data_IF_049124801698
#
_entry.id   IF_049124801698
#
_cell.length_a   1.000
_cell.length_b   1.000
_cell.length_c   1.000
_cell.angle_alpha   90.00
_cell.angle_beta   90.00
_cell.angle_gamma   90.00
#
_symmetry.space_group_name_H-M   'P 1'
#
loop_
_entity.id
_entity.type
_entity.pdbx_description
1 polymer ?
#
# COMPACT_ATOMS: atom_id res chain seq x y z
N UNK A 1 29.23 -10.39 -17.99
CA UNK A 1 30.09 -10.50 -16.46
C UNK A 1 31.22 -9.69 -16.43
N UNK A 2 30.66 -8.44 -15.97
CA UNK A 2 32.02 -7.11 -16.13
C UNK A 2 32.59 -7.40 -14.66
N UNK A 3 33.65 -7.61 -14.43
CA UNK A 3 34.42 -7.82 -13.47
C UNK A 3 34.61 -5.77 -12.89
N UNK A 4 33.86 -5.85 -12.10
CA UNK A 4 34.18 -4.02 -11.71
C UNK A 4 35.28 -4.33 -10.36
N UNK A 5 36.42 -3.56 -11.05
CA UNK A 5 37.53 -3.77 -9.97
C UNK A 5 36.64 -2.51 -8.42
N UNK A 6 36.81 -2.86 -7.52
CA UNK A 6 36.06 -2.36 -6.18
C UNK A 6 37.44 -1.72 -6.12
N UNK A 7 37.67 0.12 -6.01
CA UNK A 7 38.40 0.80 -5.84
C UNK A 7 39.02 0.39 -4.33
N UNK A 8 40.96 0.32 -5.02
CA UNK A 8 41.94 -0.17 -3.70
C UNK A 8 41.73 -0.06 -2.49
N UNK A 9 40.18 0.51 -1.33
CA UNK A 9 40.27 0.67 -0.05
C UNK A 9 38.84 0.82 0.31
N UNK A 10 37.94 0.07 0.00
CA UNK A 10 36.71 0.64 0.24
C UNK A 10 36.83 0.61 1.82
N UNK A 11 37.45 -0.18 2.54
CA UNK A 11 37.78 0.11 4.17
C UNK A 11 38.14 0.98 4.82
N UNK A 12 38.63 2.24 3.97
CA UNK A 12 39.41 3.26 4.22
C UNK A 12 38.19 4.63 4.05
N UNK A 13 37.04 4.18 3.60
CA UNK A 13 36.15 5.12 3.05
C UNK A 13 35.27 5.28 4.14
N UNK A 14 34.91 6.36 4.27
CA UNK A 14 33.51 7.17 5.37
C UNK A 14 32.25 6.33 4.43
N UNK A 15 31.13 6.34 5.15
CA UNK A 15 29.63 5.79 5.16
C UNK A 15 29.71 6.95 3.88
N UNK A 16 29.81 8.63 3.42
CA UNK A 16 29.21 8.96 2.90
C UNK A 16 29.77 8.92 1.42
N UNK A 17 30.93 8.88 1.64
CA UNK A 17 32.19 8.49 0.21
C UNK A 17 32.03 6.87 -0.18
N UNK A 18 31.51 6.16 0.52
CA UNK A 18 30.89 4.74 -0.03
C UNK A 18 29.71 4.68 -0.51
N UNK A 19 28.90 5.65 0.10
CA UNK A 19 27.18 6.16 -0.91
C UNK A 19 26.97 6.35 -1.76
N UNK A 20 28.40 7.91 -1.70
CA UNK A 20 28.12 8.78 -3.35
C UNK A 20 29.07 7.56 -4.56
N UNK A 21 30.31 7.02 -3.75
CA UNK A 21 30.85 5.77 -4.62
C UNK A 21 29.44 4.73 -5.45
N UNK A 22 28.78 4.35 -4.89
CA UNK A 22 27.82 3.60 -5.08
C UNK A 22 26.56 3.81 -6.04
N UNK A 23 26.55 4.87 -5.64
CA UNK A 23 25.55 6.20 -6.45
C UNK A 23 25.76 6.38 -8.19
N UNK A 24 27.52 6.72 -8.05
CA UNK A 24 27.78 6.95 -9.48
C UNK A 24 28.16 5.10 -10.05
N UNK A 25 28.37 4.19 -9.32
CA UNK A 25 28.16 3.31 -10.32
C UNK A 25 27.52 2.63 -10.56
N UNK A 26 26.36 2.89 -9.65
CA UNK A 26 24.97 1.91 -9.88
C UNK A 26 23.90 2.69 -10.09
N UNK A 27 22.57 2.92 -11.14
CA UNK A 27 21.86 3.31 -11.57
C UNK A 27 20.60 2.45 -10.33
N UNK A 28 19.99 3.96 -10.14
CA UNK A 28 18.93 3.90 -8.91
C UNK A 28 17.61 3.09 -9.46
N UNK A 29 17.19 2.18 -9.02
CA UNK A 29 16.11 1.31 -9.65
C UNK A 29 15.08 2.38 -9.35
N UNK A 30 13.95 2.21 -10.04
CA UNK A 30 12.84 2.96 -10.17
C UNK A 30 12.00 1.63 -9.27
N UNK A 31 11.67 1.96 -7.90
CA UNK A 31 11.61 1.35 -6.68
C UNK A 31 10.63 2.13 -5.69
N UNK A 32 9.92 1.33 -5.20
CA UNK A 32 9.55 1.88 -3.43
C UNK A 32 10.53 2.09 -2.68
N UNK A 33 10.29 3.29 -1.64
CA UNK A 33 11.54 3.38 -0.74
C UNK A 33 11.00 4.20 0.39
N UNK A 34 11.94 4.43 1.48
CA UNK A 34 10.90 4.67 2.39
C UNK A 34 10.78 6.25 2.26
N UNK A 35 9.25 6.72 2.67
CA UNK A 35 9.40 8.23 2.81
C UNK A 35 9.42 8.71 4.12
N UNK A 36 10.37 9.07 4.98
CA UNK A 36 10.44 10.19 6.27
C UNK A 36 9.41 11.46 6.36
N UNK A 37 8.34 11.73 6.52
CA UNK A 37 7.51 12.48 6.78
C UNK A 37 8.62 13.32 7.81
N UNK A 38 8.65 14.85 7.57
CA UNK A 38 9.56 15.72 8.52
C UNK A 38 8.50 17.54 8.40
N UNK A 39 7.98 17.30 9.42
CA UNK A 39 7.50 18.89 9.50
C UNK A 39 8.78 19.59 9.74
N UNK A 40 9.13 21.05 9.15
CA UNK A 40 9.56 21.54 8.82
C UNK A 40 9.23 23.09 9.11
N UNK A 41 9.91 24.63 9.31
CA UNK A 41 9.44 25.31 9.55
C UNK A 41 9.07 25.95 8.46
N UNK A 42 8.16 26.75 8.51
CA UNK A 42 7.77 27.80 6.97
C UNK A 42 8.70 28.12 6.12
N UNK A 43 9.45 29.00 6.97
CA UNK A 43 10.46 29.88 6.35
C UNK A 43 11.84 28.98 5.65
N UNK A 44 12.07 27.62 5.99
CA UNK A 44 12.68 26.78 5.26
C UNK A 44 12.09 26.67 3.97
N UNK A 45 10.77 26.63 3.40
CA UNK A 45 10.31 26.05 2.63
C UNK A 45 10.92 26.95 0.52
N UNK A 46 11.18 28.20 1.67
CA UNK A 46 12.13 29.31 0.41
C UNK A 46 13.31 28.67 -0.18
N UNK A 47 14.15 28.12 1.13
CA UNK A 47 15.39 27.46 0.66
C UNK A 47 15.65 26.58 -0.02
N UNK A 48 16.47 26.17 -1.17
CA UNK A 48 16.81 24.86 -1.56
C UNK A 48 16.93 23.75 -0.69
N UNK A 49 16.15 22.30 -1.15
CA UNK A 49 16.36 21.84 -0.33
C UNK A 49 18.12 20.86 0.31
N UNK A 50 19.07 21.17 -0.71
CA UNK A 50 20.05 20.50 0.03
C UNK A 50 20.56 21.89 0.95
N UNK A 51 20.11 23.21 1.12
CA UNK A 51 20.63 24.15 2.76
C UNK A 51 19.36 23.61 3.68
N UNK A 52 18.23 23.24 3.16
CA UNK A 52 17.14 22.82 4.05
C UNK A 52 17.52 21.72 4.77
N UNK A 53 18.08 20.64 4.30
CA UNK A 53 18.89 19.54 5.13
C UNK A 53 19.92 19.82 6.09
N UNK A 54 20.33 20.70 6.14
CA UNK A 54 21.72 21.38 6.99
C UNK A 54 21.20 21.82 8.13
N UNK A 55 19.73 22.25 8.34
CA UNK A 55 18.94 22.97 9.38
C UNK A 55 18.96 22.20 10.21
N UNK A 56 19.15 22.76 11.82
CA UNK A 56 19.67 21.66 13.05
C UNK A 56 18.27 20.81 13.83
N UNK A 57 17.08 21.21 13.18
CA UNK A 57 15.44 20.95 13.24
C UNK A 57 15.79 19.42 12.46
N UNK A 58 16.23 19.47 11.17
CA UNK A 58 15.53 18.71 9.95
C UNK A 58 16.61 17.69 10.33
N UNK A 59 18.22 18.10 10.65
CA UNK A 59 19.00 17.06 10.34
C UNK A 59 18.61 15.45 12.29
N UNK A 60 17.73 16.41 13.13
CA UNK A 60 17.80 15.97 13.98
C UNK A 60 16.50 14.93 13.99
N UNK A 61 15.75 15.25 13.50
CA UNK A 61 14.38 14.82 12.85
C UNK A 61 14.91 13.41 11.90
N UNK A 62 15.53 13.73 11.10
CA UNK A 62 16.51 12.35 10.07
C UNK A 62 16.62 11.42 11.00
N UNK A 63 17.56 12.04 11.81
CA UNK A 63 18.58 11.35 12.82
C UNK A 63 17.57 9.81 13.62
N UNK A 64 16.39 10.40 14.06
CA UNK A 64 15.65 9.60 15.24
C UNK A 64 14.89 8.77 13.69
N UNK A 65 14.11 9.55 12.64
CA UNK A 65 13.73 8.58 11.76
C UNK A 65 14.30 7.17 11.28
N UNK A 66 15.95 8.01 11.04
CA UNK A 66 17.10 6.76 10.27
C UNK A 66 17.27 5.81 11.63
N UNK A 67 17.40 5.87 12.35
CA UNK A 67 17.55 5.04 13.71
C UNK A 67 16.09 4.19 13.84
N UNK A 68 15.10 4.80 13.71
CA UNK A 68 13.70 4.19 13.61
C UNK A 68 13.72 3.09 12.52
N UNK A 69 14.00 3.38 11.29
CA UNK A 69 14.21 2.73 10.34
C UNK A 69 15.04 1.16 10.49
N UNK A 70 16.32 1.77 11.23
CA UNK A 70 17.43 0.90 11.10
C UNK A 70 16.61 -0.49 12.09
N UNK A 71 15.85 -0.11 13.43
CA UNK A 71 15.04 -0.75 14.19
C UNK A 71 14.03 -1.35 13.47
N UNK A 72 13.30 -1.35 12.38
CA UNK A 72 12.25 -2.04 12.05
C UNK A 72 13.06 -2.94 11.16
N UNK A 73 14.19 -2.48 10.40
CA UNK A 73 14.95 -3.53 9.86
C UNK A 73 15.33 -4.98 10.38
N UNK A 74 16.06 -4.20 11.67
CA UNK A 74 16.25 -5.40 12.60
C UNK A 74 14.82 -6.48 13.36
N UNK A 75 13.75 -5.69 13.52
CA UNK A 75 12.38 -6.64 13.28
C UNK A 75 12.35 -7.32 12.29
N UNK A 76 12.21 -6.84 11.42
CA UNK A 76 11.60 -7.95 10.06
C UNK A 76 13.33 -8.55 9.25
N UNK A 77 14.00 -8.61 10.16
CA UNK A 77 15.83 -9.26 9.67
C UNK A 77 15.74 -9.14 7.73
N UNK A 78 16.02 -7.53 7.55
CA UNK A 78 16.69 -6.99 6.47
C UNK A 78 18.04 -6.15 7.34
N UNK A 79 18.53 -7.06 6.41
CA UNK A 79 20.20 -6.95 6.19
C UNK A 79 20.78 -5.73 5.20
N UNK A 80 20.68 -4.48 5.39
CA UNK A 80 21.28 -3.63 4.21
C UNK A 80 22.28 -2.55 4.91
N UNK A 81 23.14 -1.70 4.17
CA UNK A 81 24.42 -1.19 4.86
C UNK A 81 23.30 0.78 4.20
N UNK A 82 22.58 0.36 3.35
CA UNK A 82 21.77 1.75 3.12
C UNK A 82 20.35 1.41 3.11
N UNK A 83 19.83 2.66 3.31
CA UNK A 83 18.18 2.76 3.85
C UNK A 83 17.84 3.53 2.59
N UNK A 84 17.36 3.28 1.70
CA UNK A 84 16.96 4.51 0.41
C UNK A 84 15.82 5.16 0.74
N UNK A 85 15.87 6.32 1.00
CA UNK A 85 14.63 7.44 1.32
C UNK A 85 14.42 8.35 0.19
N UNK A 86 12.80 8.93 0.08
CA UNK A 86 12.57 10.49 -0.36
C UNK A 86 12.37 11.23 0.74
N UNK A 87 12.43 11.94 0.84
CA UNK A 87 11.91 12.47 2.04
C UNK A 87 11.03 13.58 1.55
N UNK A 88 10.10 13.87 2.37
CA UNK A 88 8.66 14.35 2.73
C UNK A 88 8.45 15.83 3.58
N UNK A 89 9.15 16.73 2.75
CA UNK A 89 8.90 18.26 3.43
C UNK A 89 7.29 19.06 3.74
N UNK A 90 7.07 18.75 5.20
CA UNK A 90 5.77 19.03 5.29
C UNK A 90 6.04 20.73 6.07
N UNK A 91 5.07 21.67 5.64
CA UNK A 91 4.84 23.12 6.79
C UNK A 91 4.42 23.31 7.54
N UNK A 92 5.19 23.34 8.84
CA UNK A 92 4.97 23.03 10.62
C UNK A 92 3.51 24.31 10.58
N UNK A 93 2.72 23.84 10.17
CA UNK A 93 1.58 24.85 10.40
C UNK A 93 0.04 23.89 10.87
N UNK A 94 -0.84 24.32 11.06
CA UNK A 94 -1.88 22.61 11.63
C UNK A 94 -2.44 22.05 10.77
N UNK A 95 -2.83 22.43 9.69
CA UNK A 95 -2.78 21.49 8.34
C UNK A 95 -1.91 20.69 8.20
N UNK A 96 -0.68 20.76 7.77
CA UNK A 96 0.57 20.73 8.22
C UNK A 96 0.96 19.27 9.03
N UNK A 97 0.56 19.54 10.43
CA UNK A 97 0.36 18.52 11.50
C UNK A 97 -0.92 17.64 11.68
N UNK A 98 -1.95 18.17 10.76
CA UNK A 98 -3.01 16.86 10.41
C UNK A 98 -2.94 16.30 9.02
N UNK A 99 -1.99 16.89 8.02
CA UNK A 99 -1.20 15.44 6.97
C UNK A 99 -0.25 15.10 7.77
N UNK A 100 0.22 15.77 8.44
CA UNK A 100 1.45 14.26 9.22
C UNK A 100 0.98 13.45 9.54
N UNK A 101 -0.31 13.62 10.82
CA UNK A 101 -1.08 12.78 11.36
C UNK A 101 -1.90 11.44 10.49
N UNK A 102 -2.27 12.23 9.59
CA UNK A 102 -2.82 11.16 8.59
C UNK A 102 -1.79 9.85 7.74
N UNK A 103 -1.06 10.73 7.30
CA UNK A 103 0.17 10.11 6.39
C UNK A 103 0.40 9.27 6.98
N UNK A 104 1.01 9.52 8.77
CA UNK A 104 1.77 8.49 9.67
C UNK A 104 1.40 8.02 9.95
N UNK A 105 -0.37 7.57 10.41
CA UNK A 105 -1.05 6.49 10.77
C UNK A 105 -1.82 5.76 9.71
N UNK A 106 -2.00 6.04 8.21
CA UNK A 106 -2.33 4.80 7.76
C UNK A 106 -0.93 4.63 6.67
N UNK A 107 -0.21 5.25 7.01
CA UNK A 107 1.51 4.91 6.46
C UNK A 107 2.13 3.28 7.28
N UNK A 108 1.47 3.55 8.42
CA UNK A 108 2.23 2.87 9.62
C UNK A 108 1.48 1.33 9.79
N UNK A 109 0.29 0.97 8.65
CA UNK A 109 -0.79 0.18 9.06
C UNK A 109 0.51 -1.34 8.89
N UNK A 110 1.43 -1.81 7.93
CA UNK A 110 1.81 -2.71 7.67
C UNK A 110 2.93 -3.26 8.80
N UNK A 111 3.35 -2.30 10.11
CA UNK A 111 3.88 -2.26 11.02
C UNK A 111 3.88 -2.20 12.50
N UNK A 112 2.19 -2.90 11.97
CA UNK A 112 1.88 -3.40 13.49
C UNK A 112 2.19 -4.14 14.82
N UNK A 113 2.22 -3.89 15.89
CA UNK A 113 2.68 -4.38 16.75
C UNK A 113 1.99 -5.98 16.63
N UNK A 114 2.59 -7.38 16.31
CA UNK A 114 2.38 -8.87 16.56
C UNK A 114 2.55 -9.24 14.99
N UNK A 115 2.66 -8.20 14.08
CA UNK A 115 3.42 -9.00 12.61
C UNK A 115 4.41 -9.22 12.45
N UNK A 116 4.44 -10.52 12.68
CA UNK A 116 6.35 -10.95 12.79
C UNK A 116 6.66 -12.00 12.05
N UNK A 117 7.42 -11.55 10.97
CA UNK A 117 7.95 -12.27 9.95
C UNK A 117 8.69 -13.88 10.20
N UNK A 118 8.85 -14.80 9.75
CA UNK A 118 9.18 -16.12 10.09
C UNK A 118 10.22 -16.19 9.72
N UNK A 119 10.52 -15.39 8.20
CA UNK A 119 11.53 -15.58 7.11
C UNK A 119 11.79 -14.31 6.82
N UNK A 120 12.87 -14.43 6.16
CA UNK A 120 13.06 -13.03 5.31
C UNK A 120 12.87 -13.12 4.02
N UNK A 121 11.80 -13.60 3.65
CA UNK A 121 11.09 -13.39 1.89
C UNK A 121 9.68 -12.27 2.71
N UNK A 122 9.21 -12.83 3.72
CA UNK A 122 8.16 -12.37 4.42
C UNK A 122 8.13 -10.46 4.93
N UNK A 123 9.96 -10.55 5.56
CA UNK A 123 10.43 -9.28 6.02
C UNK A 123 10.27 -8.68 4.48
N UNK A 124 11.01 -9.16 3.84
CA UNK A 124 11.08 -8.28 2.59
C UNK A 124 9.77 -7.32 1.64
N UNK A 125 9.00 -8.52 1.61
CA UNK A 125 7.37 -8.52 1.32
C UNK A 125 6.61 -7.31 1.99
N UNK A 126 6.85 -7.47 3.67
CA UNK A 126 6.35 -6.45 4.93
C UNK A 126 6.53 -4.80 5.00
N UNK A 127 8.42 -4.87 4.44
CA UNK A 127 8.62 -3.44 3.83
C UNK A 127 8.48 -3.06 2.82
N UNK A 128 8.06 -4.12 1.73
CA UNK A 128 7.70 -3.47 0.21
C UNK A 128 6.41 -2.89 0.68
N UNK A 129 5.00 -3.39 1.22
CA UNK A 129 4.34 -3.13 1.93
C UNK A 129 3.85 -2.18 2.74
N UNK A 130 4.93 -1.50 2.93
CA UNK A 130 5.37 -0.42 4.06
C UNK A 130 5.54 0.54 3.46
N UNK A 131 6.35 0.27 2.51
CA UNK A 131 6.68 1.54 1.47
C UNK A 131 5.26 1.82 0.60
N UNK A 132 4.65 1.15 -0.14
CA UNK A 132 3.36 0.96 -0.70
C UNK A 132 2.31 2.11 0.30
N UNK A 133 2.20 1.81 1.64
CA UNK A 133 1.09 2.15 2.13
C UNK A 133 1.87 3.44 2.47
N UNK A 134 2.90 4.02 2.76
CA UNK A 134 3.82 5.03 2.84
C UNK A 134 3.29 6.25 1.64
N UNK A 135 3.20 5.50 0.32
CA UNK A 135 3.05 6.15 -0.29
C UNK A 135 1.53 6.33 -0.45
N UNK A 136 0.82 5.46 -0.48
CA UNK A 136 -0.57 5.82 -0.59
C UNK A 136 -1.25 6.97 0.66
N UNK A 137 -0.28 6.69 1.35
CA UNK A 137 -0.84 7.87 2.76
C UNK A 137 -0.69 9.62 2.65
N UNK A 138 0.67 9.15 1.76
CA UNK A 138 0.90 10.29 1.23
C UNK A 138 0.36 11.27 0.37
N UNK A 139 -0.12 10.59 -0.76
CA UNK A 139 -0.86 10.45 -1.62
C UNK A 139 -2.29 10.94 -1.10
N UNK A 140 -3.15 10.35 -0.46
CA UNK A 140 -4.37 10.56 0.21
C UNK A 140 -4.39 11.04 0.92
N UNK A 141 -3.40 11.99 1.92
CA UNK A 141 -3.26 12.96 2.68
C UNK A 141 -3.36 14.44 1.97
N UNK A 142 -2.67 14.13 0.79
CA UNK A 142 -2.24 15.38 -0.53
C UNK A 142 -3.85 15.89 -1.07
N UNK A 143 -4.38 14.55 -1.35
CA UNK A 143 -5.68 15.06 -2.03
C UNK A 143 -6.77 15.14 -0.88
N UNK A 144 -6.67 15.15 0.45
CA UNK A 144 -7.55 15.60 1.11
C UNK A 144 -7.52 16.77 1.79
N UNK A 145 -5.92 17.14 1.98
CA UNK A 145 -5.79 18.84 2.71
C UNK A 145 -4.65 19.46 1.57
N UNK A 146 -3.97 18.95 0.58
CA UNK A 146 -3.36 19.66 -0.44
C UNK A 146 -2.16 20.64 -0.30
N UNK A 147 -1.31 19.97 0.77
CA UNK A 147 -0.80 20.60 2.30
C UNK A 147 0.73 20.98 1.28
N UNK A 148 1.20 19.38 0.36
CA UNK A 148 2.23 19.54 -0.57
C UNK A 148 1.98 19.47 -1.63
N UNK A 149 2.92 19.75 -2.56
CA UNK A 149 2.86 19.39 -4.23
C UNK A 149 2.19 18.42 -4.04
N UNK A 150 1.34 18.25 -5.56
CA UNK A 150 0.82 16.88 -5.70
C UNK A 150 2.03 15.64 -6.20
N UNK A 151 2.18 14.53 -5.75
CA UNK A 151 3.20 14.33 -5.94
C UNK A 151 3.00 13.12 -7.10
N UNK A 152 1.87 13.02 -8.11
CA UNK A 152 2.17 12.80 -9.00
C UNK A 152 2.12 13.17 -10.31
N UNK A 153 2.05 14.71 -10.32
CA UNK A 153 2.60 15.63 -11.24
C UNK A 153 3.72 15.82 -12.46
N UNK A 154 3.74 16.16 -13.21
CA UNK A 154 4.67 16.11 -13.93
C UNK A 154 6.43 16.92 -13.25
N UNK A 155 7.68 16.23 -12.65
CA UNK A 155 8.52 16.48 -12.08
C UNK A 155 7.67 16.22 -10.03
N UNK A 156 6.69 15.45 -10.46
CA UNK A 156 6.23 14.90 -8.89
C UNK A 156 7.13 14.44 -8.21
N UNK A 157 7.33 14.16 -6.94
CA UNK A 157 8.04 13.18 -5.98
C UNK A 157 7.83 11.75 -6.98
N UNK A 158 6.65 10.93 -6.92
CA UNK A 158 6.89 9.42 -7.48
C UNK A 158 7.45 9.45 -9.41
N UNK A 159 7.27 10.48 -10.02
CA UNK A 159 8.00 10.45 -11.13
C UNK A 159 9.68 10.22 -11.71
N UNK A 160 10.07 10.52 -9.95
CA UNK A 160 11.75 10.28 -9.88
C UNK A 160 11.74 8.67 -9.55
N UNK A 161 10.76 7.88 -9.20
CA UNK A 161 11.33 6.68 -8.50
C UNK A 161 10.13 5.47 -8.52
N UNK A 162 9.16 5.74 -9.04
CA UNK A 162 8.30 5.03 -9.95
C UNK A 162 8.36 4.49 -11.45
N UNK A 163 8.04 3.55 -11.26
CA UNK A 163 7.24 3.30 -12.80
C UNK A 163 6.10 4.22 -13.26
N UNK A 164 5.42 4.53 -14.09
CA UNK A 164 4.87 4.66 -15.00
C UNK A 164 3.71 4.09 -14.58
N UNK A 165 3.55 2.52 -14.58
CA UNK A 165 2.44 1.60 -13.93
C UNK A 165 2.35 1.80 -12.79
N UNK A 166 3.56 1.60 -12.17
CA UNK A 166 3.20 2.24 -10.75
C UNK A 166 2.38 3.39 -10.18
N UNK A 167 2.44 4.33 -10.61
CA UNK A 167 2.43 5.83 -10.34
C UNK A 167 0.65 5.74 -10.62
N UNK A 168 0.09 4.91 -12.09
CA UNK A 168 -1.06 4.99 -11.92
C UNK A 168 -1.68 3.59 -11.13
N UNK A 169 -1.16 2.71 -10.62
CA UNK A 169 -1.96 1.54 -9.73
C UNK A 169 -2.46 2.75 -8.58
N UNK A 170 -1.28 3.31 -7.92
CA UNK A 170 -1.07 3.60 -7.03
C UNK A 170 -2.05 5.07 -6.90
N UNK A 171 -2.33 5.39 -7.75
CA UNK A 171 -3.40 6.89 -8.19
C UNK A 171 -5.02 6.15 -8.16
N UNK A 172 -5.07 5.40 -8.71
CA UNK A 172 -6.56 4.21 -8.88
C UNK A 172 -6.66 3.58 -7.35
N UNK A 173 -5.71 2.88 -6.64
CA UNK A 173 -6.03 2.80 -5.19
C UNK A 173 -6.41 3.70 -4.51
N UNK A 174 -5.44 5.01 -4.55
CA UNK A 174 -5.48 5.79 -3.38
C UNK A 174 -7.31 6.59 -3.55
N UNK A 175 -7.66 6.79 -4.45
CA UNK A 175 -8.90 7.50 -5.33
C UNK A 175 -9.91 5.93 -4.48
N UNK A 176 -10.12 5.17 -4.49
CA UNK A 176 -10.74 4.03 -3.70
C UNK A 176 -10.82 4.28 -2.41
N UNK A 177 -9.66 4.76 -1.55
CA UNK A 177 -9.04 5.04 -0.10
C UNK A 177 -9.76 6.36 0.30
N UNK A 178 -9.85 7.14 -0.85
CA UNK A 178 -10.71 8.45 -0.60
C UNK A 178 -11.80 8.12 -1.18
N UNK A 179 -12.76 7.79 -1.92
CA UNK A 179 -13.98 7.79 -1.74
C UNK A 179 -14.43 7.25 -0.41
N UNK A 180 -13.81 5.75 0.02
CA UNK A 180 -14.56 5.15 1.38
C UNK A 180 -14.07 5.81 2.32
N UNK A 181 -13.39 6.34 2.36
CA UNK A 181 -13.36 7.74 3.84
C UNK A 181 -14.51 8.76 3.56
N UNK A 182 -14.43 9.60 2.30
CA UNK A 182 -15.55 10.10 2.49
C UNK A 182 -16.88 9.43 2.40
N UNK A 183 -17.60 8.55 1.90
CA UNK A 183 -18.09 7.68 1.96
C UNK A 183 -18.42 7.52 3.74
N UNK A 184 -17.77 7.14 4.34
CA UNK A 184 -17.52 6.57 5.76
C UNK A 184 -18.19 8.07 6.32
N UNK A 185 -17.78 9.36 6.10
CA UNK A 185 -17.35 10.48 6.90
C UNK A 185 -19.13 10.92 6.74
N UNK A 186 -19.98 10.59 4.82
CA UNK A 186 -20.67 11.37 5.20
C UNK A 186 -21.97 10.47 5.43
N UNK A 187 -21.42 9.00 5.62
CA UNK A 187 -22.34 7.95 6.92
C UNK A 187 -22.32 7.38 7.82
N UNK A 188 -21.45 8.48 8.56
CA UNK A 188 -21.23 8.00 10.23
C UNK A 188 -22.72 7.98 10.98
N UNK A 189 -23.31 8.44 10.90
CA UNK A 189 -24.55 8.56 11.56
C UNK A 189 -25.07 7.49 11.56
N UNK A 190 -25.51 6.88 10.07
CA UNK A 190 -26.12 5.82 9.97
C UNK A 190 -25.36 4.78 10.12
N UNK A 191 -24.05 4.38 10.42
CA UNK A 191 -23.11 3.52 11.02
C UNK A 191 -23.31 3.15 12.58
N UNK A 192 -23.60 4.56 12.95
CA UNK A 192 -23.40 4.75 14.47
C UNK A 192 -25.02 3.97 14.94
N UNK A 193 -26.04 4.41 14.51
CA UNK A 193 -27.23 4.15 14.84
C UNK A 193 -27.34 2.12 14.10
N UNK A 194 -26.44 1.88 12.94
CA UNK A 194 -26.65 0.31 12.69
C UNK A 194 -26.06 -0.28 13.88
N UNK A 195 -24.94 -0.22 14.36
CA UNK A 195 -23.80 -0.91 14.69
C UNK A 195 -24.85 -0.63 16.87
N UNK A 196 -25.44 0.39 16.55
CA UNK A 196 -26.16 0.47 17.96
C UNK A 196 -27.34 -0.28 17.93
N UNK A 197 -28.10 -0.83 17.10
CA UNK A 197 -29.16 -1.45 16.51
C UNK A 197 -28.84 -2.99 17.09
N UNK A 198 -27.74 -3.18 16.23
CA UNK A 198 -27.21 -4.62 16.14
C UNK A 198 -26.33 -4.95 17.73
N UNK A 199 -26.43 -3.85 18.64
CA UNK A 199 -25.36 -4.05 20.05
C UNK A 199 -24.04 -4.35 19.82
N UNK A 200 -23.46 -3.57 18.81
CA UNK A 200 -21.90 -3.67 18.55
C UNK A 200 -21.66 -2.18 18.82
N UNK A 201 -20.47 -2.04 19.65
CA UNK A 201 -19.60 -1.36 20.30
C UNK A 201 -19.29 -0.61 19.15
N UNK A 202 -19.36 0.65 19.52
CA UNK A 202 -18.17 1.66 18.05
C UNK A 202 -17.14 2.32 18.68
N UNK A 203 -15.73 2.00 19.06
CA UNK A 203 -15.16 2.55 19.84
C UNK A 203 -14.16 3.76 18.88
N UNK A 204 -14.48 4.53 17.97
CA UNK A 204 -14.28 5.42 17.36
C UNK A 204 -14.50 7.05 17.59
N UNK A 205 -13.63 7.55 17.77
CA UNK A 205 -14.10 9.19 18.22
C UNK A 205 -14.45 9.83 17.02
N UNK A 206 -14.05 9.40 15.44
CA UNK A 206 -13.91 10.08 14.27
C UNK A 206 -14.22 9.05 13.25
N UNK A 207 -14.78 9.39 12.21
CA UNK A 207 -14.61 8.69 10.67
C UNK A 207 -12.70 7.73 10.13
N UNK A 208 -12.07 8.66 10.55
CA UNK A 208 -11.01 8.84 10.09
C UNK A 208 -10.26 7.36 11.13
N UNK A 209 -10.57 7.60 12.14
CA UNK A 209 -10.26 6.03 12.89
C UNK A 209 -10.59 4.82 12.62
N UNK A 210 -12.06 4.87 12.31
CA UNK A 210 -12.95 3.83 11.71
C UNK A 210 -12.41 3.45 10.33
N UNK A 211 -11.82 4.41 9.41
CA UNK A 211 -11.60 4.15 8.09
C UNK A 211 -10.09 3.41 8.50
N UNK A 212 -9.00 3.75 9.16
CA UNK A 212 -7.67 3.25 9.63
C UNK A 212 -8.03 2.02 10.47
N UNK A 213 -8.92 1.49 11.33
CA UNK A 213 -9.52 0.38 11.64
C UNK A 213 -9.76 -0.86 10.24
N UNK A 214 -10.50 -0.30 9.71
CA UNK A 214 -10.71 -0.95 7.95
C UNK A 214 -9.94 -1.37 7.53
N UNK A 215 -8.69 -0.42 7.30
CA UNK A 215 -7.29 -1.01 6.50
C UNK A 215 -6.89 -1.82 7.54
N UNK A 216 -6.20 -1.19 8.68
CA UNK A 216 -6.03 -2.58 9.58
C UNK A 216 -5.99 -4.10 9.69
N UNK A 217 -7.87 -3.95 9.59
CA UNK A 217 -8.58 -5.43 9.67
C UNK A 217 -8.10 -6.12 8.31
N UNK A 218 -8.14 -5.17 7.60
CA UNK A 218 -7.71 -5.63 5.77
C UNK A 218 -6.61 -5.92 5.69
N UNK A 219 -5.19 -5.56 6.21
CA UNK A 219 -4.14 -6.01 6.24
C UNK A 219 -3.74 -7.22 6.75
N UNK A 220 -4.14 -7.08 7.96
CA UNK A 220 -3.87 -8.63 9.09
C UNK A 220 -4.90 -9.59 8.10
N UNK A 221 -5.75 -9.74 7.97
CA UNK A 221 -6.44 -10.67 6.79
C UNK A 221 -5.99 -10.97 5.85
N UNK A 222 -5.20 -9.78 4.48
CA UNK A 222 -4.47 -10.40 3.71
C UNK A 222 -2.73 -11.25 4.10
N UNK A 223 -2.55 -10.91 5.24
CA UNK A 223 -1.01 -10.91 5.86
C UNK A 223 -1.42 -12.36 6.22
N UNK A 224 -2.47 -13.08 7.08
CA UNK A 224 -3.30 -14.10 7.27
C UNK A 224 -3.11 -15.30 6.03
N UNK A 225 -3.89 -14.96 5.24
CA UNK A 225 -4.38 -15.86 4.27
C UNK A 225 -2.99 -15.51 3.02
N UNK A 226 -2.22 -14.74 2.60
CA UNK A 226 -1.31 -15.24 2.15
C UNK A 226 0.08 -14.98 2.86
N UNK A 227 0.92 -14.44 3.20
CA UNK A 227 2.51 -14.69 3.45
C UNK A 227 2.21 -15.78 5.26
N UNK A 228 1.46 -15.22 5.96
CA UNK A 228 1.02 -16.34 7.60
C UNK A 228 0.44 -17.43 7.32
N UNK A 229 -0.21 -17.51 6.59
CA UNK A 229 -0.63 -19.16 5.83
C UNK A 229 0.34 -20.02 5.50
N UNK A 230 -0.03 -21.54 6.52
CA UNK A 230 0.41 -22.72 6.30
C UNK A 230 -0.08 -23.12 5.51
N UNK A 231 -1.13 -22.91 5.06
CA UNK A 231 -1.92 -23.61 4.05
C UNK A 231 -1.46 -24.09 2.47
N UNK A 232 -1.89 -24.92 1.99
CA UNK A 232 -1.10 -24.32 0.55
C UNK A 232 -2.47 -24.22 -0.41
N UNK A 233 -3.53 -23.34 0.50
CA UNK A 233 -5.11 -23.01 -0.51
C UNK A 233 -4.47 -21.49 -1.21
N UNK A 234 -4.17 -21.55 -2.41
CA UNK A 234 -4.09 -20.65 -3.54
C UNK A 234 -5.22 -19.53 -3.45
N UNK A 235 -5.22 -18.46 -3.69
CA UNK A 235 -6.16 -17.76 -4.46
C UNK A 235 -5.97 -17.62 -5.67
N UNK A 236 -6.04 -18.01 -6.67
CA UNK A 236 -6.07 -17.72 -7.83
C UNK A 236 -5.78 -15.88 -8.15
N UNK A 237 -5.06 -15.89 -9.25
CA UNK A 237 -5.72 -14.55 -9.48
C UNK A 237 -6.68 -14.04 -10.70
N UNK A 238 -7.57 -14.72 -11.19
CA UNK A 238 -8.52 -15.47 -11.56
C UNK A 238 -9.94 -15.44 -10.34
N UNK A 239 -9.30 -16.18 -9.58
CA UNK A 239 -10.37 -15.98 -8.40
C UNK A 239 -10.39 -14.52 -7.56
N UNK A 240 -9.34 -13.96 -7.62
CA UNK A 240 -9.38 -12.52 -6.87
C UNK A 240 -10.27 -11.32 -7.84
N UNK A 241 -10.02 -11.68 -8.89
CA UNK A 241 -10.75 -11.11 -9.93
C UNK A 241 -12.44 -11.68 -10.04
N UNK A 242 -12.71 -12.50 -9.82
CA UNK A 242 -14.03 -12.93 -9.82
C UNK A 242 -14.67 -12.84 -8.43
N UNK A 243 -13.49 -12.71 -7.54
CA UNK A 243 -14.68 -12.19 -6.13
C UNK A 243 -14.52 -10.91 -6.43
N UNK A 244 -13.63 -9.82 -6.43
CA UNK A 244 -13.92 -8.37 -6.66
C UNK A 244 -14.91 -7.83 -7.62
N UNK A 245 -15.24 -8.96 -8.84
CA UNK A 245 -16.43 -8.69 -9.42
C UNK A 245 -17.74 -8.54 -9.37
N UNK A 246 -17.63 -10.01 -8.42
CA UNK A 246 -18.71 -10.05 -7.51
C UNK A 246 -19.21 -8.96 -6.73
N UNK A 247 -18.36 -8.80 -5.95
CA UNK A 247 -18.32 -7.68 -4.54
C UNK A 247 -18.77 -6.18 -5.71
N UNK A 248 -18.18 -6.07 -6.36
CA UNK A 248 -18.57 -4.62 -7.23
C UNK A 248 -20.08 -4.82 -7.28
N UNK A 249 -20.35 -5.74 -8.05
CA UNK A 249 -22.03 -5.72 -8.78
C UNK A 249 -22.47 -6.12 -7.28
N UNK A 250 -22.74 -6.53 -6.40
CA UNK A 250 -23.48 -7.00 -5.39
C UNK A 250 -23.98 -5.21 -4.15
N UNK A 251 -22.22 -4.60 -4.75
CA UNK A 251 -22.60 -2.81 -4.67
C UNK A 251 -23.33 -1.81 -5.19
N UNK A 252 -23.31 -2.42 -6.17
CA UNK A 252 -23.96 -1.44 -7.54
C UNK A 252 -25.02 -1.71 -7.21
N UNK A 253 -25.74 -3.08 -6.31
CA UNK A 253 -27.01 -3.53 -5.94
C UNK A 253 -27.87 -4.00 -7.27
N UNK A 254 -26.88 -4.37 -8.63
CA UNK A 254 -27.43 -4.65 -10.09
C UNK A 254 -27.86 -6.06 -10.03
N UNK A 255 -29.02 -6.76 -9.93
CA UNK A 255 -29.48 -7.78 -10.11
C UNK A 255 -29.39 -8.40 -11.46
N UNK A 256 -28.95 -9.60 -11.28
CA UNK A 256 -28.37 -10.27 -12.70
C UNK A 256 -29.53 -11.78 -12.58
N UNK A 257 -30.08 -11.51 -14.53
CA UNK A 257 -30.68 -13.04 -14.74
C UNK A 257 -29.41 -13.57 -15.28
N UNK A 258 -29.11 -14.85 -14.61
CA UNK A 258 -28.22 -15.99 -15.44
C UNK A 258 -29.14 -17.29 -16.12
N UNK A 259 -28.82 -16.96 -17.15
CA UNK A 259 -29.12 -18.79 -17.72
C UNK A 259 -27.71 -19.64 -17.33
N UNK A 260 -28.03 -20.60 -17.08
CA UNK A 260 -26.72 -21.89 -16.75
C UNK A 260 -26.20 -22.00 -15.51
N UNK A 261 -26.53 -23.19 -14.78
CA UNK A 261 -25.29 -24.06 -13.79
C UNK A 261 -24.55 -23.91 -13.11
N UNK A 262 -24.16 -22.74 -12.97
CA UNK A 262 -22.49 -23.27 -11.97
C UNK A 262 -22.77 -21.80 -10.93
N UNK A 263 -23.67 -20.77 -10.57
CA UNK A 263 -22.99 -19.61 -9.78
C UNK A 263 -24.29 -19.54 -8.92
N UNK A 264 -25.32 -20.17 -8.71
CA UNK A 264 -26.39 -19.99 -7.95
C UNK A 264 -26.85 -18.97 -8.31
N UNK A 265 -27.96 -18.47 -7.82
CA UNK A 265 -29.30 -17.30 -7.81
C UNK A 265 -28.25 -16.09 -7.21
N UNK A 266 -28.49 -14.49 -7.74
CA UNK A 266 -28.68 -13.99 -7.26
C UNK A 266 -28.90 -13.69 -5.79
N UNK A 267 -29.44 -13.98 -5.32
CA UNK A 267 -30.01 -14.34 -3.43
C UNK A 267 -29.04 -14.80 -3.08
N UNK A 268 -28.54 -16.09 -3.13
CA UNK A 268 -27.53 -16.83 -2.98
C UNK A 268 -26.53 -16.24 -2.77
N UNK A 269 -26.07 -15.11 -3.80
CA UNK A 269 -24.76 -14.94 -3.52
C UNK A 269 -24.70 -13.47 -2.74
N UNK A 270 -25.92 -13.19 -2.94
CA UNK A 270 -25.98 -11.75 -1.85
C UNK A 270 -26.27 -12.57 -0.28
N UNK A 271 -26.84 -13.40 -0.45
CA UNK A 271 -26.94 -14.03 1.30
C UNK A 271 -25.58 -14.24 1.55
N UNK A 272 -24.57 -15.07 1.12
CA UNK A 272 -22.81 -15.31 1.25
C UNK A 272 -22.17 -14.23 1.27
N UNK A 273 -22.56 -13.35 0.67
CA UNK A 273 -21.88 -11.90 0.27
C UNK A 273 -22.16 -10.89 1.99
N UNK A 274 -23.33 -10.72 2.19
CA UNK A 274 -23.65 -10.19 3.52
C UNK A 274 -22.93 -11.16 4.43
N UNK A 275 -23.29 -12.74 5.06
CA UNK A 275 -22.55 -13.28 5.80
C UNK A 275 -20.83 -12.96 5.51
N UNK A 276 -20.91 -12.72 4.46
CA UNK A 276 -19.25 -12.37 4.33
C UNK A 276 -18.47 -11.12 5.19
N UNK A 277 -19.63 -10.14 5.24
CA UNK A 277 -19.76 -8.86 5.75
C UNK A 277 -19.62 -8.58 7.46
N UNK A 278 -20.62 -9.68 7.87
CA UNK A 278 -21.00 -9.63 8.54
C UNK A 278 -20.13 -10.45 9.68
N UNK A 279 -18.78 -11.21 9.15
CA UNK A 279 -17.85 -11.95 9.55
C UNK A 279 -16.68 -11.16 9.60
N UNK A 280 -16.38 -9.97 8.81
CA UNK A 280 -15.51 -8.97 8.85
C UNK A 280 -15.39 -7.85 8.99
N UNK A 281 -16.06 -7.85 10.58
CA UNK A 281 -16.15 -6.98 11.53
C UNK A 281 -16.18 -5.27 10.83
N UNK A 282 -15.91 -4.62 11.33
CA UNK A 282 -15.88 -2.80 10.49
C UNK A 282 -15.37 -2.87 9.14
N UNK A 283 -14.71 -3.67 8.70
CA UNK A 283 -14.44 -3.92 7.21
C UNK A 283 -15.94 -4.10 6.40
N UNK A 284 -16.49 -5.15 6.84
CA UNK A 284 -18.05 -5.26 6.62
C UNK A 284 -19.09 -4.52 7.48
N UNK A 285 -18.77 -3.90 8.56
CA UNK A 285 -20.09 -3.30 9.04
C UNK A 285 -20.72 -2.06 8.37
N UNK A 286 -19.31 -1.59 8.24
CA UNK A 286 -19.68 0.02 7.29
C UNK A 286 -20.85 0.03 5.81
N UNK A 287 -20.49 -1.05 5.46
CA UNK A 287 -21.04 -1.03 4.30
C UNK A 287 -22.30 -1.73 4.08
N UNK A 288 -22.84 -2.67 5.62
CA UNK A 288 -24.39 -3.67 5.73
C UNK A 288 -24.95 -1.94 6.55
N UNK A 289 -24.48 -1.00 7.26
CA UNK A 289 -24.86 -0.11 7.87
C UNK A 289 -25.66 0.80 6.68
N UNK A 290 -24.37 1.09 5.63
CA UNK A 290 -24.65 2.62 4.69
C UNK A 290 -25.60 1.88 3.22
N UNK A 291 -25.43 0.36 3.03
CA UNK A 291 -26.20 -0.17 2.03
C UNK A 291 -27.44 0.00 2.46
N UNK A 292 -27.97 0.14 3.21
CA UNK A 292 -29.50 0.34 3.31
C UNK A 292 -29.93 2.12 2.87
N UNK A 293 -29.29 2.16 2.91
CA UNK A 293 -29.04 4.00 2.83
C UNK A 293 -28.32 4.57 1.78
N UNK A 294 -28.34 3.67 0.67
CA UNK A 294 -27.45 3.95 -0.74
C UNK A 294 -27.52 5.45 -1.50
N UNK A 295 -29.54 4.87 -1.51
CA UNK A 295 -30.23 6.37 -1.92
C UNK A 295 -29.92 7.42 -1.68
N UNK A 296 -30.09 7.80 -0.37
CA UNK A 296 -29.81 8.71 0.93
C UNK A 296 -28.14 9.44 0.73
N UNK A 297 -27.27 8.51 0.23
CA UNK A 297 -26.19 8.58 0.12
C UNK A 297 -25.38 8.35 -1.35
N UNK A 298 -26.24 8.46 -2.36
CA UNK A 298 -26.25 8.19 -3.91
C UNK A 298 -24.88 8.55 -4.45
N UNK A 299 -24.19 9.78 -4.30
CA UNK A 299 -23.41 10.27 -4.79
C UNK A 299 -22.06 9.75 -4.35
N UNK A 300 -21.87 9.69 -2.70
CA UNK A 300 -20.50 9.61 -2.26
C UNK A 300 -20.98 7.67 -2.31
N UNK A 301 -21.54 6.71 -2.72
CA UNK A 301 -21.99 5.52 -2.59
C UNK A 301 -21.50 5.19 -4.00
N UNK A 302 -22.09 6.06 -5.14
CA UNK A 302 -21.26 5.57 -6.81
C UNK A 302 -19.99 5.92 -6.96
N UNK A 303 -19.41 7.53 -6.09
CA UNK A 303 -18.12 7.47 -5.88
C UNK A 303 -17.09 6.17 -5.96
N UNK A 304 -17.45 6.09 -4.63
CA UNK A 304 -16.85 3.90 -4.35
C UNK A 304 -16.82 3.57 -4.69
N UNK A 305 -17.86 3.02 -5.51
CA UNK A 305 -18.03 2.21 -6.49
C UNK A 305 -17.67 2.02 -7.91
N UNK A 306 -17.28 3.32 -8.15
CA UNK A 306 -16.83 3.53 -9.40
C UNK A 306 -15.34 4.03 -9.60
N UNK A 307 -14.70 3.90 -8.02
CA UNK A 307 -13.79 4.00 -7.92
C UNK A 307 -13.07 2.79 -7.92
N UNK A 308 -13.55 2.00 -7.34
CA UNK A 308 -13.54 0.50 -6.73
C UNK A 308 -13.35 -0.19 -8.15
N UNK A 309 -14.25 0.04 -8.84
CA UNK A 309 -14.39 -0.91 -10.68
C UNK A 309 -13.16 -0.21 -11.22
N UNK A 310 -12.93 0.73 -10.95
CA UNK A 310 -11.29 1.52 -11.66
C UNK A 310 -10.65 0.75 -10.87
N UNK A 311 -10.05 0.14 -10.25
CA UNK A 311 -8.71 0.01 -9.44
C UNK A 311 -9.08 -1.69 -9.30
N UNK A 312 -9.72 -2.37 -9.87
CA UNK A 312 -10.15 -3.94 -9.40
C UNK A 312 -8.96 -4.32 -9.82
N UNK A 313 -8.38 -4.11 -10.89
CA UNK A 313 -7.09 -4.69 -11.16
C UNK A 313 -5.69 -4.76 -10.85
N UNK A 314 -5.64 -3.47 -9.80
CA UNK A 314 -4.34 -2.53 -8.87
C UNK A 314 -4.49 -3.64 -8.00
N UNK A 315 -5.40 -4.09 -7.35
CA UNK A 315 -5.80 -4.64 -6.21
C UNK A 315 -5.16 -6.47 -6.37
N UNK A 316 -5.12 -6.47 -7.53
CA UNK A 316 -4.66 -8.30 -7.85
C UNK A 316 -3.55 -8.47 -7.47
N UNK A 317 -2.85 -9.16 -6.23
CA UNK A 317 -1.56 -9.40 -5.83
C UNK A 317 -1.05 -10.12 -6.96
N UNK A 318 0.44 -10.02 -7.70
CA UNK A 318 1.11 -11.00 -8.51
C UNK A 318 1.45 -11.89 -7.48
N UNK A 319 1.50 -11.69 -5.88
CA UNK A 319 2.19 -12.56 -5.44
C UNK A 319 1.42 -14.02 -5.10
N UNK A 320 1.95 -15.16 -5.15
CA UNK A 320 1.05 -16.35 -4.67
C UNK A 320 1.77 -17.11 -3.54
N UNK A 321 1.36 -17.17 -2.28
CA UNK A 321 2.33 -17.57 -1.05
C UNK A 321 1.61 -19.12 -0.65
N UNK A 322 2.97 -19.52 -0.66
CA UNK A 322 2.57 -21.25 -0.55
C UNK A 322 3.94 -21.75 1.05
N UNK A 323 3.21 -22.15 1.80
CA UNK A 323 4.50 -22.68 3.17
C UNK A 323 5.18 -21.22 3.28
N UNK A 324 4.67 -20.07 3.41
CA UNK A 324 5.16 -18.75 3.74
C UNK A 324 6.16 -18.29 2.58
N UNK A 325 6.55 -18.92 1.55
CA UNK A 325 7.10 -18.51 0.33
C UNK A 325 6.39 -18.21 -0.66
N UNK A 326 6.57 -16.74 -1.53
CA UNK A 326 6.12 -16.24 -2.66
C UNK A 326 6.16 -16.70 -3.98
N UNK A 327 5.49 -17.07 -4.83
CA UNK A 327 5.58 -17.48 -6.29
C UNK A 327 5.00 -16.86 -6.84
N UNK A 328 5.62 -16.01 -8.07
CA UNK A 328 4.95 -15.70 -9.74
C UNK A 328 4.83 -16.55 -10.67
N UNK A 329 3.91 -15.71 -11.19
CA UNK A 329 3.55 -16.37 -12.78
C UNK A 329 4.99 -15.90 -13.86
N UNK A 330 5.40 -17.02 -14.35
CA UNK A 330 6.39 -16.79 -15.70
C UNK A 330 5.50 -15.96 -16.65
N UNK A 331 6.04 -14.70 -17.23
CA UNK A 331 5.76 -14.08 -18.60
C UNK A 331 6.20 -14.78 -19.30
N UNK A 332 5.70 -15.37 -20.35
CA UNK A 332 6.72 -15.74 -21.48
C UNK A 332 6.55 -14.54 -22.85
N UNK A 333 7.59 -14.42 -23.43
CA UNK A 333 6.96 -13.35 -24.64
C UNK A 333 6.11 -14.24 -25.88
N UNK A 334 5.00 -14.19 -26.56
CA UNK A 334 4.03 -14.76 -27.66
C UNK A 334 4.48 -14.11 -28.92
N UNK A 335 5.46 -14.71 -29.87
CA UNK A 335 5.71 -14.00 -30.96
C UNK A 335 6.88 -13.05 -31.45
N UNK A 336 6.93 -12.47 -32.45
CA UNK A 336 8.21 -11.70 -32.67
C UNK A 336 8.13 -10.15 -32.38
N UNK A 337 6.62 -10.04 -32.09
CA UNK A 337 6.56 -8.53 -31.51
C UNK A 337 7.12 -8.60 -29.93
N UNK A 338 7.76 -7.34 -29.77
CA UNK A 338 8.30 -7.36 -28.33
C UNK A 338 7.26 -6.68 -27.20
N UNK A 339 6.46 -6.95 -27.60
CA UNK A 339 5.56 -5.80 -26.85
C UNK A 339 3.84 -7.37 -26.36
N UNK A 340 4.31 -8.55 -26.97
CA UNK A 340 3.19 -9.77 -26.60
C UNK A 340 4.06 -10.72 -25.32
N UNK A 341 3.59 -10.46 -24.13
CA UNK A 341 3.65 -11.36 -23.09
C UNK A 341 2.48 -12.01 -22.48
N UNK A 342 2.69 -13.64 -22.45
CA UNK A 342 1.80 -14.60 -21.79
C UNK A 342 1.81 -14.81 -20.19
N UNK A 343 1.09 -14.86 -19.46
CA UNK A 343 1.50 -15.27 -18.29
C UNK A 343 1.48 -17.43 -18.22
N UNK A 344 2.20 -17.58 -17.93
CA UNK A 344 2.06 -19.04 -18.00
C UNK A 344 1.51 -19.47 -17.15
N UNK A 345 1.04 -20.87 -16.64
CA UNK A 345 0.29 -21.58 -16.16
C UNK A 345 1.25 -21.81 -14.96
N UNK A 346 2.69 -22.06 -15.13
CA UNK A 346 3.65 -22.51 -14.32
C UNK A 346 4.08 -21.59 -13.44
N UNK A 347 3.55 -22.01 -12.36
CA UNK A 347 4.56 -20.99 -10.73
C UNK A 347 5.60 -21.42 -10.52
N UNK A 348 6.64 -20.15 -10.47
CA UNK A 348 8.05 -20.45 -9.82
C UNK A 348 8.46 -19.53 -8.90
N UNK A 349 9.27 -20.20 -8.07
CA UNK A 349 9.35 -19.45 -6.92
C UNK A 349 10.08 -18.26 -6.97
N UNK A 350 10.04 -17.36 -6.18
CA UNK A 350 10.82 -16.04 -6.00
C UNK A 350 11.31 -15.21 -4.86
N UNK A 351 12.39 -14.54 -4.87
CA UNK A 351 13.00 -14.53 -3.45
C UNK A 351 13.47 -12.55 -3.47
N UNK A 352 13.25 -12.07 -2.29
CA UNK A 352 13.51 -10.88 -1.94
C UNK A 352 15.35 -11.37 -2.15
N UNK A 353 15.64 -10.34 -2.45
CA UNK A 353 17.13 -9.56 -2.56
C UNK A 353 17.11 -7.57 -2.20
N UNK A 354 18.27 -7.63 -1.65
CA UNK A 354 18.79 -6.12 -1.69
C UNK A 354 20.03 -6.16 -2.22
N UNK A 355 19.79 -5.16 -3.01
CA UNK A 355 21.02 -4.63 -3.79
C UNK A 355 21.93 -3.46 -3.06
N UNK A 356 23.01 -3.27 -3.64
CA UNK A 356 24.05 -2.44 -2.84
C UNK A 356 23.76 -1.39 -2.55
N UNK A 357 22.51 -0.33 -3.01
CA UNK A 357 22.11 0.79 -2.67
C UNK A 357 21.12 0.15 -1.59
N UNK A 358 20.79 -0.56 -1.26
CA UNK A 358 19.58 -1.04 0.10
C UNK A 358 18.47 -1.06 -0.49
N UNK A 359 18.07 -1.43 -2.12
CA UNK A 359 16.70 -1.80 -2.66
C UNK A 359 15.92 -2.84 -2.42
N UNK A 360 15.24 -3.10 -1.90
CA UNK A 360 14.87 -4.61 -2.13
C UNK A 360 13.69 -4.95 -3.63
N UNK A 361 14.60 -6.28 -4.17
CA UNK A 361 14.43 -6.50 -5.49
C UNK A 361 13.00 -8.03 -5.41
N UNK A 362 12.56 -8.08 -6.22
CA UNK A 362 12.16 -9.43 -6.37
C UNK A 362 12.15 -10.39 -7.52
N UNK A 363 13.71 -11.46 -7.53
CA UNK A 363 13.97 -12.29 -8.33
C UNK A 363 13.59 -13.67 -8.62
N UNK A 364 13.36 -14.25 -9.71
CA UNK A 364 13.42 -15.81 -10.05
C UNK A 364 14.40 -16.19 -8.96
N UNK A 365 14.11 -17.53 -7.90
CA UNK A 365 15.13 -18.45 -7.50
C UNK A 365 15.46 -19.37 -7.80
#
# INVERSE_FOLDING_TARGET
MYCYHSPHNINNMSESEILEWAESMFERPKALQELPLILAPECLFQTPQKLRRQSPVIKTNLDAWMNRAREDDELLQIERRFIPKAEIYIPDTSDGKQFFTIAKAFGEIPMLPGVIPKNQNQGYWLKTLHYLHQARAVLFAHKLLGVIPNPLEKQGLFQEYLPETSIHNLDLITNVDLAEYQLIKSGESYIQQWVAEQNIVYPFNNPFELFLSIHRQAFLHGWSLGPACQESKWFSIEQQEEFLAVRIRLLEQTPWIKREDKRGTYQQQEQEYLKFLKKYQWYGYFILALRSHHWSQEKSWQQYTRALKAAKTAYIDDFYWQGGQPYKAQEMQVGEQLHQTRKTKKRQRVEGVVNILGYILWQWA
#
